data_IF_498590401484
#
_entry.id   IF_498590401484
#
_cell.length_a   1.000
_cell.length_b   1.000
_cell.length_c   1.000
_cell.angle_alpha   90.00
_cell.angle_beta   90.00
_cell.angle_gamma   90.00
#
_symmetry.space_group_name_H-M   'P 1'
#
loop_
_entity.id
_entity.type
_entity.pdbx_description
1 polymer ?
#
# COMPACT_ATOMS: atom_id res chain seq x y z
N UNK A 1 8.70 9.31 -5.91
CA UNK A 1 7.55 8.46 -5.59
C UNK A 1 6.31 8.59 -5.98
N UNK A 2 5.18 7.97 -5.80
CA UNK A 2 4.28 8.53 -6.78
C UNK A 2 3.36 8.48 -5.77
N UNK A 3 3.18 8.14 -4.73
CA UNK A 3 2.17 8.12 -3.34
C UNK A 3 1.49 9.03 -3.53
N UNK A 4 0.04 8.95 -3.27
CA UNK A 4 -0.51 9.90 -2.62
C UNK A 4 -0.80 10.00 -1.01
N UNK A 5 -1.31 11.19 -0.36
CA UNK A 5 -1.48 11.41 0.98
C UNK A 5 -2.87 12.08 0.78
N UNK A 6 -3.79 11.39 1.29
CA UNK A 6 -5.07 10.97 1.59
C UNK A 6 -5.56 10.97 2.82
N UNK A 7 -6.51 12.53 2.54
CA UNK A 7 -7.27 12.72 3.74
C UNK A 7 -8.75 12.38 3.95
N UNK A 8 -9.61 11.63 4.82
CA UNK A 8 -11.30 11.77 5.10
C UNK A 8 -11.20 13.04 6.13
N UNK A 9 -12.19 14.12 5.39
CA UNK A 9 -12.62 15.57 6.29
C UNK A 9 -12.92 14.77 7.40
N UNK A 10 -14.06 14.31 7.50
CA UNK A 10 -14.68 14.15 8.64
C UNK A 10 -14.22 13.10 9.85
N UNK A 11 -13.47 11.90 9.73
CA UNK A 11 -12.91 11.51 10.06
C UNK A 11 -11.55 11.52 10.66
N UNK A 12 -10.87 12.49 10.13
CA UNK A 12 -9.49 13.17 10.09
C UNK A 12 -8.31 12.08 9.66
N UNK A 13 -8.86 10.53 9.16
CA UNK A 13 -8.21 9.66 8.73
C UNK A 13 -7.05 9.99 7.41
N UNK A 14 -6.25 9.63 7.29
CA UNK A 14 -5.19 9.76 6.60
C UNK A 14 -4.77 8.61 6.07
N UNK A 15 -4.28 8.18 4.99
CA UNK A 15 -3.31 7.28 3.89
C UNK A 15 -2.53 7.56 3.01
N UNK A 16 -1.49 7.08 2.73
CA UNK A 16 -1.03 7.10 1.47
C UNK A 16 -1.36 6.09 0.56
N UNK A 17 -1.75 6.22 -0.57
CA UNK A 17 -2.48 5.55 -1.36
C UNK A 17 -1.76 5.87 -3.31
N UNK A 18 -1.71 4.50 -3.55
CA UNK A 18 -0.96 4.51 -4.65
C UNK A 18 -1.57 3.22 -5.71
N UNK A 19 -1.97 3.63 -7.15
CA UNK A 19 -2.46 2.06 -8.06
C UNK A 19 -1.51 2.13 -9.03
N UNK A 20 -1.29 0.27 -8.71
CA UNK A 20 -0.07 -0.28 -9.58
C UNK A 20 -1.15 -1.19 -10.56
N UNK A 21 -0.75 -1.02 -11.81
CA UNK A 21 -0.68 -1.73 -13.32
C UNK A 21 0.06 -2.94 -13.59
N UNK A 22 -0.15 -3.54 -14.18
CA UNK A 22 0.65 -4.90 -14.47
C UNK A 22 -0.13 -5.35 -16.09
N UNK A 23 1.26 -6.27 -16.46
CA UNK A 23 0.43 -6.37 -17.97
C UNK A 23 -0.90 -7.58 -17.82
N UNK A 24 -0.61 -8.27 -16.88
CA UNK A 24 -1.72 -9.63 -16.48
C UNK A 24 -1.85 -9.69 -15.01
N UNK A 25 -2.60 -10.78 -14.82
CA UNK A 25 -3.48 -10.82 -13.75
C UNK A 25 -2.34 -12.09 -12.64
N UNK A 26 -1.27 -12.63 -13.53
CA UNK A 26 -0.36 -13.30 -12.74
C UNK A 26 0.82 -12.53 -12.28
N UNK A 27 1.05 -11.26 -12.81
CA UNK A 27 1.94 -10.38 -12.28
C UNK A 27 1.11 -9.51 -11.40
N UNK A 28 -0.06 -9.24 -11.24
CA UNK A 28 -0.22 -8.44 -10.44
C UNK A 28 -0.22 -9.10 -9.05
N UNK A 29 -1.05 -10.42 -9.03
CA UNK A 29 -0.75 -11.40 -7.94
C UNK A 29 0.71 -11.44 -7.79
N UNK A 30 1.86 -12.19 -8.05
CA UNK A 30 2.64 -12.07 -7.73
C UNK A 30 3.78 -11.13 -7.10
N UNK A 31 3.22 -10.01 -8.03
CA UNK A 31 3.28 -8.57 -6.77
C UNK A 31 3.10 -8.17 -5.29
N UNK A 32 1.41 -8.99 -5.47
CA UNK A 32 0.76 -8.87 -4.18
C UNK A 32 1.34 -9.98 -3.18
N UNK A 33 1.99 -10.67 -3.33
CA UNK A 33 2.55 -11.91 -3.21
C UNK A 33 3.57 -11.14 -2.42
N UNK A 34 4.46 -10.95 -2.99
CA UNK A 34 6.19 -10.33 -2.43
C UNK A 34 5.43 -9.14 -1.78
N UNK A 35 4.78 -8.39 -1.42
CA UNK A 35 4.19 -7.76 -0.65
C UNK A 35 3.36 -7.87 0.88
N UNK A 36 2.80 -8.85 0.27
CA UNK A 36 2.09 -9.58 1.82
C UNK A 36 3.48 -10.06 2.61
N UNK A 37 4.94 -10.23 2.01
CA UNK A 37 5.84 -11.14 2.71
C UNK A 37 6.15 -9.55 3.21
N UNK A 38 6.40 -8.60 2.25
CA UNK A 38 7.21 -7.63 3.55
C UNK A 38 6.27 -6.89 4.58
N UNK A 39 4.68 -6.96 4.02
CA UNK A 39 4.06 -6.22 5.20
C UNK A 39 3.96 -7.11 6.63
N UNK A 40 4.21 -8.43 6.27
CA UNK A 40 4.22 -9.37 7.52
C UNK A 40 5.47 -9.17 7.91
N UNK A 41 6.34 -9.57 7.23
CA UNK A 41 7.74 -8.66 8.09
C UNK A 41 8.03 -7.22 8.96
N UNK A 42 7.16 -6.34 8.71
CA UNK A 42 7.26 -5.44 9.41
C UNK A 42 5.92 -4.90 10.49
N UNK A 43 4.97 -6.46 10.30
CA UNK A 43 4.51 -6.49 10.94
C UNK A 43 3.28 -4.69 11.09
N UNK A 44 2.82 -4.82 9.63
CA UNK A 44 2.16 -3.20 9.21
C UNK A 44 1.78 -3.93 8.00
N UNK A 45 0.40 -3.88 7.84
CA UNK A 45 -0.68 -4.83 6.81
C UNK A 45 -1.47 -3.78 6.12
N UNK A 46 -1.68 -3.63 4.80
CA UNK A 46 -1.78 -2.38 4.00
C UNK A 46 -3.60 -2.68 3.89
N UNK A 47 -4.48 -1.82 3.51
CA UNK A 47 -5.82 -2.13 3.08
C UNK A 47 -5.60 -1.97 0.99
N UNK A 48 -5.95 -3.19 0.66
CA UNK A 48 -5.57 -3.22 -0.66
C UNK A 48 -6.64 -3.77 -1.73
N UNK A 49 -6.42 -3.72 -2.43
CA UNK A 49 -7.67 -4.27 -3.71
C UNK A 49 -6.99 -4.95 -5.14
N UNK A 50 -7.71 -5.18 -5.67
CA UNK A 50 -6.83 -6.15 -6.81
C UNK A 50 -8.24 -6.97 -7.67
N UNK A 51 -8.01 -5.73 -9.08
CA UNK A 51 -9.16 -6.25 -10.19
C UNK A 51 -8.18 -6.74 -11.39
N UNK A 52 -8.16 -7.92 -11.91
CA UNK A 52 -7.28 -8.43 -12.75
C UNK A 52 -5.98 -7.72 -13.27
N UNK A 53 -5.51 -6.61 -13.62
CA UNK A 53 -4.04 -6.23 -13.85
C UNK A 53 -3.75 -5.15 -12.76
N UNK A 54 -4.63 -4.61 -11.94
CA UNK A 54 -4.71 -3.49 -11.33
C UNK A 54 -4.56 -3.57 -9.60
N UNK A 55 -3.58 -3.43 -9.03
CA UNK A 55 -3.88 -3.18 -7.35
C UNK A 55 -3.39 -2.13 -7.04
N UNK A 56 -4.55 -1.78 -6.09
CA UNK A 56 -4.60 -0.47 -5.35
C UNK A 56 -4.16 -0.99 -3.72
N UNK A 57 -3.36 0.14 -3.47
CA UNK A 57 -3.04 -0.09 -2.13
C UNK A 57 -3.02 0.89 -0.98
N UNK A 58 -3.33 1.20 -0.14
CA UNK A 58 -3.48 2.16 0.97
C UNK A 58 -2.84 1.99 2.47
N UNK A 59 -2.07 2.58 2.56
CA UNK A 59 -1.14 2.23 4.24
C UNK A 59 -1.55 3.41 5.07
N UNK A 60 -2.01 2.96 5.78
CA UNK A 60 -2.49 4.22 7.28
C UNK A 60 -2.22 3.55 8.91
N UNK A 61 -1.53 4.01 9.69
CA UNK A 61 -1.56 3.35 10.98
C UNK A 61 -2.49 3.27 11.65
N UNK A 62 -3.01 2.20 12.10
CA UNK A 62 -4.16 2.24 13.32
C UNK A 62 -3.57 2.76 14.61
N UNK A 63 -2.99 2.20 15.06
CA UNK A 63 -2.45 2.70 16.41
C UNK A 63 -2.05 4.26 16.14
N UNK A 64 -2.21 4.52 15.61
CA UNK A 64 -1.87 6.17 14.96
C UNK A 64 -3.11 7.30 14.86
N UNK A 65 -3.94 6.62 15.02
CA UNK A 65 -5.65 7.10 14.50
C UNK A 65 -5.48 6.93 13.54
N UNK A 66 -5.53 5.68 12.64
CA UNK A 66 -5.45 6.00 11.08
C UNK A 66 -4.63 7.21 10.67
N UNK A 67 -3.72 7.51 11.18
CA UNK A 67 -2.65 8.28 10.55
C UNK A 67 -1.78 8.14 9.84
N UNK A 68 -0.88 8.56 8.70
CA UNK A 68 0.59 8.18 8.07
C UNK A 68 1.33 8.14 9.66
N UNK A 69 2.17 7.30 9.01
CA UNK A 69 3.33 7.23 10.26
C UNK A 69 4.28 6.96 9.48
N UNK A 70 5.62 6.91 10.08
CA UNK A 70 7.05 6.24 9.30
C UNK A 70 6.67 4.72 8.89
N UNK A 71 6.26 3.98 9.31
CA UNK A 71 5.77 2.72 8.77
C UNK A 71 5.49 2.75 7.66
N UNK A 72 4.33 3.62 7.28
CA UNK A 72 3.66 3.74 6.00
C UNK A 72 4.79 4.21 5.19
N UNK A 73 5.57 5.19 5.19
CA UNK A 73 6.61 5.36 4.20
C UNK A 73 7.35 4.46 3.77
N UNK A 74 7.78 3.79 5.01
CA UNK A 74 9.18 2.59 4.76
C UNK A 74 8.44 1.65 4.19
N UNK A 75 6.88 1.25 4.41
CA UNK A 75 6.48 -0.09 3.54
C UNK A 75 6.56 0.87 1.82
N UNK A 76 6.06 2.10 1.82
CA UNK A 76 5.67 2.55 0.52
C UNK A 76 7.05 2.29 0.15
N UNK A 77 8.23 2.70 0.16
CA UNK A 77 9.32 2.69 -0.38
C UNK A 77 9.84 1.63 -0.92
N UNK A 78 9.59 0.12 0.15
CA UNK A 78 9.94 -1.26 -0.54
C UNK A 78 8.67 -2.21 -1.44
N UNK A 79 7.48 -1.12 -1.02
CA UNK A 79 6.91 -1.32 -2.45
C UNK A 79 7.34 -1.40 -3.94
N UNK A 80 7.67 -0.29 -3.82
CA UNK A 80 7.72 0.49 -4.68
C UNK A 80 9.13 0.00 -5.59
N UNK A 81 10.35 -0.38 -4.77
CA UNK A 81 11.04 -1.51 -5.16
C UNK A 81 11.20 -2.64 -5.70
N UNK A 82 9.79 -3.22 -5.27
CA UNK A 82 8.94 -4.52 -6.16
C UNK A 82 8.44 -4.24 -6.96
N UNK A 83 8.39 -2.82 -7.64
CA UNK A 83 7.27 -2.60 -8.80
C UNK A 83 7.85 -2.89 -9.90
N UNK A 84 9.31 -3.19 -10.05
CA UNK A 84 10.07 -2.68 -11.34
C UNK A 84 9.75 -4.23 -11.97
#
# INVERSE_FOLDING_TARGET
MNWKETKIEKTKAEALTKDFKFNDFISAWGFMNKVALLAEKMDHHPDWSNSYNKVSISLSTHSAEDKISTKDRELAKLIDKLSH
#
